data_IF_990748403055
#
_entry.id   IF_990748403055
#
_cell.length_a   1.000
_cell.length_b   1.000
_cell.length_c   1.000
_cell.angle_alpha   90.00
_cell.angle_beta   90.00
_cell.angle_gamma   90.00
#
_symmetry.space_group_name_H-M   'P 1'
#
loop_
_entity.id
_entity.type
_entity.pdbx_description
1 polymer ?
#
# COMPACT_ATOMS: atom_id res chain seq x y z
N UNK A 1 -8.45 9.37 13.93
CA UNK A 1 -7.49 9.29 13.51
C UNK A 1 -7.37 7.20 12.88
N UNK A 2 -6.21 7.50 11.79
CA UNK A 2 -6.17 6.02 11.63
C UNK A 2 -6.22 4.65 11.98
N UNK A 3 -6.11 4.62 13.49
CA UNK A 3 -5.80 3.03 14.08
C UNK A 3 -7.02 3.41 15.24
N UNK A 4 -8.13 4.28 15.01
CA UNK A 4 -9.45 4.41 16.19
C UNK A 4 -10.24 5.34 14.87
N UNK A 5 -11.25 4.71 14.48
CA UNK A 5 -12.12 5.70 13.57
C UNK A 5 -13.36 5.06 13.10
N UNK A 6 -14.33 5.15 12.41
CA UNK A 6 -15.25 4.92 11.52
C UNK A 6 -15.29 5.97 10.22
N UNK A 7 -15.71 5.33 9.12
CA UNK A 7 -15.95 5.90 7.86
C UNK A 7 -17.77 6.12 7.63
N UNK A 8 -18.38 7.39 7.32
CA UNK A 8 -19.76 7.19 6.70
C UNK A 8 -19.52 7.41 5.40
N UNK A 9 -20.41 7.22 4.74
CA UNK A 9 -20.17 7.18 3.10
C UNK A 9 -19.43 6.31 2.47
N UNK A 10 -19.28 5.35 3.17
CA UNK A 10 -18.13 4.20 2.37
C UNK A 10 -18.49 4.12 1.46
N UNK A 11 -17.50 3.64 0.02
CA UNK A 11 -17.92 2.93 -1.12
C UNK A 11 -17.67 1.69 -1.03
N UNK A 12 -17.88 0.53 -1.51
CA UNK A 12 -17.20 -0.42 -1.97
C UNK A 12 -15.98 -0.35 -3.30
N UNK A 13 -15.26 -1.04 -3.10
CA UNK A 13 -14.17 -1.37 -4.21
C UNK A 13 -14.64 -2.09 -5.54
N UNK A 14 -15.63 -2.09 -6.43
CA UNK A 14 -15.71 -3.37 -7.16
C UNK A 14 -15.00 -4.06 -7.08
N UNK A 15 -15.23 -5.61 -6.74
CA UNK A 15 -14.33 -6.82 -6.71
C UNK A 15 -13.38 -7.11 -8.03
N UNK A 16 -14.15 -6.72 -9.10
CA UNK A 16 -13.34 -7.32 -10.34
C UNK A 16 -13.83 -5.39 -11.19
N UNK A 17 -12.38 -4.95 -11.72
CA UNK A 17 -12.21 -3.77 -12.61
C UNK A 17 -11.49 -4.40 -14.07
N UNK A 18 -10.86 -3.67 -14.99
CA UNK A 18 -10.19 -3.87 -16.12
C UNK A 18 -8.58 -4.13 -15.05
N UNK A 19 -8.34 -3.39 -14.42
CA UNK A 19 -7.05 -3.33 -14.21
C UNK A 19 -6.64 -3.76 -12.80
N UNK A 20 -7.66 -4.11 -12.04
CA UNK A 20 -7.84 -4.74 -10.76
C UNK A 20 -8.47 -5.99 -10.11
N UNK A 21 -8.32 -6.72 -8.91
CA UNK A 21 -9.19 -7.45 -8.51
C UNK A 21 -9.03 -7.56 -7.22
N UNK A 22 -9.84 -7.67 -6.14
CA UNK A 22 -10.00 -7.85 -4.88
C UNK A 22 -9.50 -8.90 -4.53
N UNK A 23 -8.64 -9.27 -3.63
CA UNK A 23 -8.32 -10.19 -2.63
C UNK A 23 -9.46 -10.11 -1.11
N UNK A 24 -9.20 -11.44 -0.80
CA UNK A 24 -9.63 -11.82 0.43
C UNK A 24 -11.27 -11.49 0.78
N UNK A 25 -12.15 -11.69 -0.48
CA UNK A 25 -13.05 -11.44 -0.29
C UNK A 25 -14.21 -11.75 0.66
N UNK A 26 -14.62 -13.12 1.25
CA UNK A 26 -14.88 -13.18 2.45
C UNK A 26 -14.67 -12.22 3.96
N UNK A 27 -13.47 -11.23 3.40
CA UNK A 27 -13.31 -10.56 4.74
C UNK A 27 -14.23 -9.29 4.90
N UNK A 28 -14.59 -8.98 3.57
CA UNK A 28 -15.64 -8.20 3.17
C UNK A 28 -15.01 -6.86 3.69
N UNK A 29 -13.80 -6.74 3.12
CA UNK A 29 -12.66 -5.45 3.82
C UNK A 29 -12.15 -4.74 2.32
N UNK A 30 -13.38 -4.68 1.07
CA UNK A 30 -13.32 -3.82 0.11
C UNK A 30 -13.68 -2.40 0.33
N UNK A 31 -14.11 -2.16 1.26
CA UNK A 31 -15.05 -0.31 1.27
C UNK A 31 -13.61 0.57 1.60
N UNK A 32 -13.96 1.84 1.46
CA UNK A 32 -13.24 2.63 1.64
C UNK A 32 -14.17 3.83 1.22
N UNK A 33 -13.37 5.45 1.63
CA UNK A 33 -13.94 6.37 1.25
C UNK A 33 -14.42 6.47 -0.33
N UNK A 34 -15.04 7.37 -1.00
CA UNK A 34 -15.00 7.41 -2.12
C UNK A 34 -13.73 7.96 -2.61
N UNK A 35 -13.01 8.84 -2.10
CA UNK A 35 -11.57 9.00 -2.77
C UNK A 35 -10.67 8.65 -2.69
N UNK A 36 -10.46 7.00 -2.06
CA UNK A 36 -9.64 5.74 -2.02
C UNK A 36 -10.34 5.10 -3.00
N UNK A 37 -11.34 4.81 -3.32
CA UNK A 37 -11.75 3.93 -4.46
C UNK A 37 -11.42 4.77 -5.54
N UNK A 38 -11.39 6.02 -6.25
CA UNK A 38 -11.11 6.61 -7.19
C UNK A 38 -9.56 6.52 -7.44
N UNK A 39 -8.69 6.79 -5.66
CA UNK A 39 -7.32 6.66 -6.35
C UNK A 39 -6.69 5.19 -6.64
N UNK A 40 -7.17 4.20 -5.97
CA UNK A 40 -7.34 2.67 -6.74
C UNK A 40 -7.21 2.80 -7.67
N UNK A 41 -8.76 2.84 -8.55
CA UNK A 41 -9.35 2.78 -9.65
C UNK A 41 -8.18 3.57 -10.64
N UNK A 42 -7.78 4.98 -10.30
CA UNK A 42 -7.05 5.76 -10.71
C UNK A 42 -5.36 5.09 -10.94
N UNK A 43 -4.74 4.43 -10.20
CA UNK A 43 -3.49 3.80 -10.12
C UNK A 43 -3.97 2.43 -10.83
N UNK A 44 -4.77 2.12 -10.87
CA UNK A 44 -5.08 0.60 -11.72
C UNK A 44 -4.69 1.13 -13.12
N UNK A 45 -5.58 2.38 -13.64
CA UNK A 45 -6.12 2.62 -14.50
C UNK A 45 -4.30 3.19 -15.78
N UNK A 46 -3.28 3.98 -14.91
CA UNK A 46 -2.35 4.91 -15.65
C UNK A 46 -1.35 3.63 -15.23
N UNK A 47 -1.27 2.88 -14.10
CA UNK A 47 0.09 2.09 -13.56
C UNK A 47 0.07 1.25 -15.04
N UNK A 48 -0.88 0.45 -15.01
CA UNK A 48 -1.61 -0.20 -16.68
C UNK A 48 -1.07 0.43 -18.08
N UNK A 49 -1.05 2.07 -18.07
CA UNK A 49 -1.46 2.09 -19.66
C UNK A 49 0.20 3.15 -19.50
N UNK A 50 0.98 3.67 -18.31
CA UNK A 50 1.80 4.08 -18.22
C UNK A 50 3.08 3.61 -17.46
N UNK A 51 3.05 2.38 -16.87
CA UNK A 51 4.16 1.73 -16.00
C UNK A 51 4.18 0.62 -16.16
N UNK A 52 3.51 0.03 -17.20
CA UNK A 52 3.51 -1.45 -18.02
C UNK A 52 3.26 -2.05 -16.80
N UNK A 53 2.50 -1.49 -15.76
CA UNK A 53 1.93 -2.61 -14.28
C UNK A 53 0.49 -3.54 -15.17
N UNK A 54 0.43 -4.53 -14.91
CA UNK A 54 -0.52 -5.16 -15.71
C UNK A 54 -2.03 -5.54 -14.65
N UNK A 55 -1.57 -4.69 -13.83
CA UNK A 55 -2.76 -4.26 -13.00
C UNK A 55 -3.23 -4.80 -11.20
N UNK A 56 -3.73 -4.49 -10.72
CA UNK A 56 -3.47 -4.43 -9.46
C UNK A 56 -4.25 -5.71 -8.38
N UNK A 57 -3.86 -6.52 -7.49
CA UNK A 57 -4.25 -6.95 -6.57
C UNK A 57 -4.53 -6.37 -5.32
N UNK A 58 -5.58 -6.04 -5.14
CA UNK A 58 -6.14 -5.55 -3.67
C UNK A 58 -6.60 -5.91 -2.71
N UNK A 59 -5.54 -5.75 -1.76
CA UNK A 59 -5.56 -6.66 -0.53
C UNK A 59 -7.10 -5.90 0.47
N UNK A 60 -6.82 -5.92 1.88
CA UNK A 60 -7.85 -5.08 2.57
C UNK A 60 -7.69 -3.77 2.55
N UNK A 61 -9.26 -3.04 2.12
CA UNK A 61 -9.33 -1.85 2.71
C UNK A 61 -9.48 -1.30 4.16
N UNK A 62 -11.00 -1.47 4.20
CA UNK A 62 -11.83 -1.67 5.25
C UNK A 62 -12.92 -1.87 5.42
N UNK A 63 -13.42 -1.94 6.77
CA UNK A 63 -14.94 -2.59 6.61
C UNK A 63 -15.89 -1.25 6.29
N UNK A 64 -17.44 -1.85 5.84
CA UNK A 64 -18.31 -1.17 5.68
C UNK A 64 -18.82 -0.37 6.05
N UNK A 65 -18.78 0.07 7.64
CA UNK A 65 -18.65 1.65 8.89
C UNK A 65 -16.97 1.91 8.82
N UNK A 66 -16.29 1.06 8.71
CA UNK A 66 -15.07 1.25 9.67
C UNK A 66 -14.68 0.81 10.37
N UNK A 67 -13.96 1.32 11.78
CA UNK A 67 -13.89 0.47 12.65
C UNK A 67 -12.74 -0.51 13.09
N UNK A 68 -12.74 -0.93 14.16
CA UNK A 68 -11.51 -1.98 14.37
C UNK A 68 -11.79 -3.64 13.57
N UNK A 69 -10.88 -3.98 13.20
CA UNK A 69 -10.81 -5.19 12.82
C UNK A 69 -10.54 -6.44 13.23
N UNK A 70 -11.11 -7.83 13.43
CA UNK A 70 -10.37 -8.87 14.14
C UNK A 70 -9.02 -9.25 13.67
N UNK A 71 -8.90 -8.79 13.10
CA UNK A 71 -7.09 -9.29 12.65
C UNK A 71 -6.45 -8.19 12.97
N UNK A 72 -4.94 -8.73 12.74
CA UNK A 72 -3.99 -7.58 12.71
C UNK A 72 -3.45 -6.41 12.24
N UNK A 73 -4.11 -5.55 11.60
CA UNK A 73 -4.44 -4.67 11.69
C UNK A 73 -4.63 -3.40 12.18
N UNK A 74 -3.71 -2.71 12.63
CA UNK A 74 -3.87 -1.57 13.52
C UNK A 74 -4.83 -0.49 12.93
N UNK A 75 -4.54 -0.58 11.63
CA UNK A 75 -5.10 0.78 10.80
C UNK A 75 -6.20 0.25 9.91
N UNK A 76 -6.03 0.69 8.63
CA UNK A 76 -7.93 0.52 7.68
C UNK A 76 -9.05 0.46 8.68
N UNK A 77 -9.09 1.22 9.55
CA UNK A 77 -10.68 1.81 10.79
C UNK A 77 -10.96 2.98 9.84
N UNK A 78 -10.91 3.80 9.25
CA UNK A 78 -11.22 5.46 8.80
C UNK A 78 -11.43 5.31 7.23
N UNK A 79 -11.09 4.24 6.37
CA UNK A 79 -11.34 3.67 5.14
C UNK A 79 -10.54 4.78 3.81
N UNK A 80 -9.57 5.19 4.68
CA UNK A 80 -8.55 6.21 3.67
C UNK A 80 -7.00 5.18 4.19
N UNK A 81 -7.08 4.11 4.31
CA UNK A 81 -5.99 2.70 3.59
C UNK A 81 -6.48 1.87 3.16
N UNK A 82 -5.27 1.41 2.31
CA UNK A 82 -5.56 0.39 1.22
C UNK A 82 -4.08 -0.06 1.56
N UNK A 83 -3.97 -2.15 1.32
CA UNK A 83 -3.28 -3.21 0.65
C UNK A 83 -2.96 -3.20 -0.39
N UNK A 84 -2.19 -3.21 -1.32
CA UNK A 84 -2.07 -3.39 -2.58
C UNK A 84 -0.87 -4.70 -2.59
N UNK A 85 -0.90 -5.97 -3.13
CA UNK A 85 0.14 -6.80 -3.44
C UNK A 85 1.30 -6.44 -4.13
N UNK A 86 2.83 -6.58 -3.94
CA UNK A 86 3.37 -6.89 -4.96
C UNK A 86 3.30 -7.20 -6.24
N UNK A 87 2.62 -8.20 -6.47
CA UNK A 87 2.07 -9.03 -7.01
C UNK A 87 1.44 -8.34 -8.24
N UNK A 88 1.80 -8.65 -9.42
CA UNK A 88 1.20 -8.04 -10.53
C UNK A 88 -0.37 -9.03 -10.88
N UNK A 89 -1.36 -8.69 -10.83
CA UNK A 89 -2.87 -9.34 -11.62
C UNK A 89 -2.40 -10.24 -13.00
N UNK A 90 -2.50 -11.30 -13.00
CA UNK A 90 -2.43 -12.22 -13.88
C UNK A 90 -3.26 -11.70 -15.12
N UNK A 91 -3.41 -12.15 -16.23
CA UNK A 91 -4.21 -11.54 -17.30
C UNK A 91 -5.53 -12.78 -17.58
N UNK A 92 -5.93 -13.00 -16.12
CA UNK A 92 -7.45 -13.82 -16.12
C UNK A 92 -8.29 -13.26 -14.85
N UNK A 93 -9.06 -13.18 -14.96
CA UNK A 93 -10.14 -13.40 -13.48
C UNK A 93 -9.45 -14.78 -12.62
N UNK A 94 -8.86 -14.42 -11.24
CA UNK A 94 -8.96 -15.35 -10.33
C UNK A 94 -10.02 -15.52 -9.59
N UNK A 95 -10.57 -17.02 -9.67
CA UNK A 95 -11.55 -17.47 -8.93
C UNK A 95 -12.02 -17.06 -7.30
N UNK A 96 -13.21 -16.96 -6.76
CA UNK A 96 -13.20 -16.98 -5.23
C UNK A 96 -12.21 -18.10 -4.06
N UNK A 97 -12.15 -18.93 -4.83
CA UNK A 97 -11.45 -19.72 -4.10
C UNK A 97 -9.11 -19.33 -4.04
N UNK A 98 -9.26 -19.23 -5.40
CA UNK A 98 -7.72 -18.39 -5.51
C UNK A 98 -7.83 -17.17 -4.90
N UNK A 99 -8.94 -16.31 -4.82
CA UNK A 99 -8.77 -14.70 -3.72
C UNK A 99 -8.11 -15.31 -2.18
N UNK A 100 -9.01 -16.17 -2.20
CA UNK A 100 -9.26 -16.98 -0.50
C UNK A 100 -7.46 -17.57 -0.52
N UNK A 101 -7.28 -18.22 -1.32
CA UNK A 101 -6.46 -19.23 -0.68
C UNK A 101 -4.36 -19.21 -1.08
N UNK A 102 -4.53 -18.15 -2.08
CA UNK A 102 -3.38 -17.55 -2.63
C UNK A 102 -2.50 -16.58 -1.67
N UNK A 103 -1.26 -16.60 -1.44
CA UNK A 103 -0.84 -15.22 -0.49
C UNK A 103 0.28 -14.38 -1.83
N UNK A 104 -0.20 -13.78 -0.84
CA UNK A 104 0.88 -12.19 -1.44
C UNK A 104 2.31 -12.71 -1.18
N UNK A 105 3.24 -12.37 -2.33
CA UNK A 105 4.97 -12.99 -2.52
C UNK A 105 5.35 -12.19 -1.87
N UNK A 106 6.14 -12.72 -0.43
CA UNK A 106 7.42 -11.86 0.11
C UNK A 106 8.65 -11.41 -0.52
N UNK A 107 8.95 -10.56 -1.09
CA UNK A 107 9.53 -9.88 -1.36
C UNK A 107 11.39 -10.50 -0.69
N UNK A 108 11.09 -11.01 0.43
CA UNK A 108 12.45 -11.14 1.34
C UNK A 108 13.45 -12.34 1.10
N UNK A 109 14.46 -12.42 1.42
CA UNK A 109 14.61 -14.08 1.44
C UNK A 109 14.32 -14.31 2.86
N UNK A 110 14.17 -15.58 2.83
CA UNK A 110 13.31 -16.75 4.07
C UNK A 110 14.21 -16.61 5.16
N UNK A 111 13.55 -15.91 6.68
CA UNK A 111 14.35 -15.96 7.96
C UNK A 111 14.99 -14.34 7.86
N UNK A 112 14.79 -13.63 6.98
CA UNK A 112 15.40 -12.24 7.24
C UNK A 112 14.66 -11.04 7.36
N UNK A 113 14.88 -9.41 7.86
CA UNK A 113 13.71 -8.68 8.21
C UNK A 113 13.52 -7.65 7.11
N UNK A 114 14.61 -7.87 6.11
CA UNK A 114 14.99 -6.91 5.14
C UNK A 114 15.60 -6.80 4.00
N UNK A 115 16.07 -7.90 3.75
CA UNK A 115 17.28 -8.99 2.73
C UNK A 115 16.09 -8.78 1.62
N UNK A 116 15.77 -8.40 0.13
CA UNK A 116 15.38 -8.66 -0.44
C UNK A 116 16.01 -9.58 -1.56
N UNK A 117 15.04 -10.67 -1.83
CA UNK A 117 15.55 -11.48 -3.01
C UNK A 117 14.88 -10.77 -4.59
N UNK A 118 15.91 -10.49 -5.38
CA UNK A 118 15.85 -9.77 -6.29
C UNK A 118 15.20 -10.48 -7.10
N UNK A 119 15.14 -11.81 -7.79
CA UNK A 119 14.67 -12.63 -8.22
C UNK A 119 12.88 -12.72 -7.95
N UNK A 120 12.51 -12.03 -7.21
CA UNK A 120 10.93 -12.08 -6.60
C UNK A 120 10.86 -10.67 -7.10
N UNK A 121 11.59 -9.77 -7.25
CA UNK A 121 11.57 -8.15 -7.71
C UNK A 121 10.55 -8.35 -9.09
N UNK A 122 9.31 -7.71 -8.78
CA UNK A 122 8.35 -7.69 -10.09
C UNK A 122 8.83 -6.31 -11.17
N UNK A 123 8.86 -6.60 -12.29
CA UNK A 123 9.20 -5.35 -12.94
C UNK A 123 8.42 -4.72 -13.34
N UNK A 124 7.96 -3.38 -12.74
CA UNK A 124 7.63 -2.02 -12.50
C UNK A 124 7.14 -1.41 -11.61
N UNK A 125 7.33 -2.12 -10.49
CA UNK A 125 6.69 -2.21 -8.99
C UNK A 125 7.63 -0.56 -8.22
N UNK A 126 8.77 -0.54 -8.84
CA UNK A 126 9.46 0.92 -8.52
C UNK A 126 8.69 2.05 -9.24
N UNK A 127 8.08 1.85 -10.19
CA UNK A 127 7.19 2.76 -11.14
C UNK A 127 5.55 3.13 -10.93
N UNK A 128 5.13 1.65 -10.18
CA UNK A 128 3.86 1.78 -9.40
C UNK A 128 4.01 2.80 -8.64
N UNK A 129 5.05 2.32 -7.51
CA UNK A 129 5.41 3.14 -6.27
C UNK A 129 5.74 4.35 -6.39
N UNK A 130 6.46 4.67 -7.25
CA UNK A 130 6.40 6.31 -7.45
C UNK A 130 5.37 7.10 -8.30
N UNK A 131 4.36 6.15 -8.85
CA UNK A 131 2.97 6.96 -9.52
C UNK A 131 2.09 7.25 -8.11
N UNK A 132 2.14 6.11 -7.30
CA UNK A 132 0.87 6.07 -6.20
C UNK A 132 1.60 7.11 -5.45
N UNK A 133 2.84 7.57 -4.94
CA UNK A 133 3.67 8.26 -4.09
C UNK A 133 3.46 9.81 -4.80
N UNK A 134 3.47 9.72 -5.94
CA UNK A 134 3.17 11.22 -6.85
C UNK A 134 1.58 11.77 -6.84
N UNK A 135 0.35 11.16 -6.28
CA UNK A 135 -0.97 11.52 -6.24
C UNK A 135 -0.99 12.56 -5.11
N UNK A 136 -1.17 13.41 -5.17
CA UNK A 136 -1.17 14.60 -4.05
C UNK A 136 -2.22 14.28 -2.72
N UNK A 137 -3.02 13.50 -3.08
CA UNK A 137 -4.27 13.17 -2.00
C UNK A 137 -2.99 11.70 -1.25
N UNK A 138 -1.86 11.57 -1.42
CA UNK A 138 -1.38 10.01 -0.89
C UNK A 138 -0.43 10.48 0.24
N UNK A 139 -0.94 10.76 1.62
CA UNK A 139 0.33 10.60 2.43
C UNK A 139 0.99 10.03 2.86
N UNK A 140 1.08 8.83 2.64
CA UNK A 140 2.34 8.07 3.01
C UNK A 140 2.23 6.19 2.43
N UNK A 141 3.26 5.83 1.80
CA UNK A 141 3.04 4.30 1.94
C UNK A 141 3.99 3.91 2.67
N UNK A 142 3.91 2.92 3.11
CA UNK A 142 4.51 1.89 3.88
C UNK A 142 4.86 0.86 3.17
N UNK A 143 5.92 0.12 3.14
CA UNK A 143 7.19 -1.02 2.75
C UNK A 143 8.25 -0.81 3.24
N UNK A 144 8.75 -2.22 3.29
CA UNK A 144 9.63 -3.15 3.93
C UNK A 144 10.54 -2.21 4.07
N UNK A 145 11.44 -2.10 5.18
CA UNK A 145 12.55 -1.43 5.01
C UNK A 145 13.94 -1.57 4.05
N UNK A 146 14.33 -2.96 2.82
CA UNK A 146 14.66 -3.59 2.12
C UNK A 146 14.11 -2.67 1.11
N UNK A 147 12.93 -2.68 0.80
CA UNK A 147 12.02 -2.18 -0.39
C UNK A 147 12.21 -0.64 -0.53
N UNK A 148 12.24 0.04 0.16
CA UNK A 148 12.62 1.38 0.63
C UNK A 148 14.09 1.65 0.76
N UNK A 149 14.62 1.32 0.86
CA UNK A 149 16.16 1.20 0.69
C UNK A 149 16.40 0.76 -1.05
N UNK A 150 16.24 -0.21 -1.66
CA UNK A 150 16.15 -0.33 -2.89
C UNK A 150 15.90 0.58 -3.76
N UNK A 151 14.73 1.60 -2.98
CA UNK A 151 14.13 2.56 -4.34
C UNK A 151 15.11 4.09 -3.80
N UNK A 152 15.81 3.76 -2.80
CA UNK A 152 16.71 5.03 -2.72
C UNK A 152 17.34 4.70 -3.15
N UNK A 153 18.38 3.60 -3.43
CA UNK A 153 18.98 3.71 -4.82
C UNK A 153 18.95 3.28 -6.25
N UNK A 154 18.26 3.19 -6.49
CA UNK A 154 17.71 3.51 -7.85
C UNK A 154 16.83 4.70 -8.53
N UNK A 155 16.79 5.65 -7.52
CA UNK A 155 15.66 6.79 -7.81
C UNK A 155 16.44 7.95 -8.51
N UNK A 156 17.80 7.64 -8.84
CA UNK A 156 18.69 8.60 -9.79
C UNK A 156 18.18 10.16 -8.85
N UNK A 157 17.97 11.10 -9.46
CA UNK A 157 18.01 12.66 -9.21
C UNK A 157 16.52 13.02 -8.70
N UNK A 158 15.55 12.47 -9.12
CA UNK A 158 14.09 12.61 -8.70
C UNK A 158 13.85 11.61 -7.89
N UNK A 159 14.24 12.44 -6.62
CA UNK A 159 13.65 11.68 -5.03
C UNK A 159 12.80 12.42 -4.51
N UNK A 160 11.87 12.99 -4.80
CA UNK A 160 10.90 13.78 -4.12
C UNK A 160 9.84 12.93 -3.70
N UNK A 161 9.29 12.28 -4.57
CA UNK A 161 8.66 11.12 -4.10
C UNK A 161 8.63 10.20 -3.07
N UNK A 162 10.16 9.96 -2.99
CA UNK A 162 10.49 8.99 -1.74
C UNK A 162 10.08 9.50 -0.35
N UNK A 163 10.01 10.63 -0.15
CA UNK A 163 9.63 11.41 1.03
C UNK A 163 8.30 10.76 1.60
N UNK A 164 7.04 10.31 0.49
CA UNK A 164 6.32 9.41 1.36
C UNK A 164 6.29 7.94 1.41
N UNK A 165 7.29 7.10 1.17
CA UNK A 165 7.45 5.93 1.09
C UNK A 165 8.54 5.83 2.68
N UNK A 166 7.38 5.09 3.05
CA UNK A 166 8.27 4.93 4.48
C UNK A 166 8.17 3.45 4.81
N UNK A 167 9.69 3.35 5.05
CA UNK A 167 9.79 1.99 6.15
C UNK A 167 8.75 1.54 7.21
N UNK A 168 8.40 0.56 7.24
CA UNK A 168 7.49 -0.01 8.19
C UNK A 168 7.50 -1.98 8.55
N UNK A 169 7.90 -2.03 9.53
CA UNK A 169 7.91 -3.72 10.01
C UNK A 169 6.82 -4.48 8.82
N UNK A 170 7.44 -5.75 8.44
CA UNK A 170 6.78 -6.35 7.43
C UNK A 170 6.17 -5.35 6.21
N UNK A 171 4.98 -5.19 6.07
CA UNK A 171 5.21 -4.96 4.34
C UNK A 171 6.10 -5.40 3.03
N UNK A 172 6.47 -6.59 3.40
CA UNK A 172 7.30 -7.33 2.67
C UNK A 172 6.72 -8.00 1.21
N UNK A 173 5.06 -8.16 1.02
CA UNK A 173 4.08 -8.54 0.26
C UNK A 173 3.32 -7.80 -0.44
N UNK A 174 3.42 -6.54 0.21
CA UNK A 174 2.19 -5.27 -0.43
C UNK A 174 2.67 -4.05 0.39
N UNK A 175 2.46 -3.06 -0.33
CA UNK A 175 2.57 -1.63 0.06
C UNK A 175 0.92 -1.10 0.79
N UNK A 176 1.37 -0.30 1.77
CA UNK A 176 0.13 0.11 2.53
C UNK A 176 0.36 1.32 2.02
N UNK A 177 -0.59 1.71 1.14
CA UNK A 177 -1.16 3.19 0.80
C UNK A 177 -2.30 3.96 1.81
N UNK A 178 -1.87 5.12 2.42
CA UNK A 178 -2.59 5.88 3.32
C UNK A 178 -2.89 7.48 2.47
N UNK A 179 -4.25 7.75 2.27
CA UNK A 179 -4.25 8.99 2.17
C UNK A 179 -4.59 9.96 3.32
N UNK A 180 -4.61 11.47 2.59
CA UNK A 180 -4.73 12.99 3.54
C UNK A 180 -6.28 12.57 4.41
N UNK A 181 -6.63 12.97 5.44
CA UNK A 181 -8.02 13.43 5.46
C UNK A 181 -8.67 14.28 4.86
N UNK A 182 -9.65 13.86 3.98
CA UNK A 182 -10.19 15.30 3.77
C UNK A 182 -10.43 16.31 4.21
N UNK A 183 -10.09 17.46 3.25
CA UNK A 183 -10.04 19.12 3.82
C UNK A 183 -11.68 19.19 4.24
N UNK A 184 -11.71 20.06 5.43
CA UNK A 184 -12.56 20.32 6.51
C UNK A 184 -13.39 19.19 6.76
N UNK A 185 -13.07 18.08 6.81
CA UNK A 185 -13.36 16.79 7.52
C UNK A 185 -13.06 16.94 8.83
N UNK A 186 -14.41 17.20 9.95
CA UNK A 186 -14.43 17.57 11.33
C UNK A 186 -14.01 16.61 11.99
N UNK A 187 -13.95 15.28 11.60
CA UNK A 187 -13.90 14.24 12.38
C UNK A 187 -12.60 13.44 12.36
N UNK A 188 -11.98 13.68 10.97
CA UNK A 188 -10.79 13.02 10.44
C UNK A 188 -9.67 13.75 10.97
N UNK A 189 -8.80 12.79 11.50
CA UNK A 189 -7.79 13.56 12.40
C UNK A 189 -6.64 13.34 11.65
N UNK A 190 -5.88 14.02 11.59
CA UNK A 190 -4.73 13.71 9.89
C UNK A 190 -3.43 13.45 11.13
N UNK A 191 -2.42 12.78 10.43
CA UNK A 191 -1.33 12.72 11.26
C UNK A 191 -0.38 13.48 10.49
N UNK A 192 0.66 13.53 11.52
CA UNK A 192 1.93 15.12 10.91
C UNK A 192 2.35 14.08 9.71
N UNK A 193 2.46 15.50 9.07
CA UNK A 193 3.03 14.79 7.41
C UNK A 193 4.54 13.67 7.97
N UNK A 194 5.23 13.51 6.79
CA UNK A 194 6.35 12.86 6.29
C UNK A 194 7.12 13.72 6.91
N UNK A 195 8.62 13.49 7.53
CA UNK A 195 9.82 14.85 7.69
C UNK A 195 10.05 14.53 6.56
N UNK A 196 11.06 16.22 6.55
CA UNK A 196 11.44 16.66 5.13
C UNK A 196 12.72 15.47 4.48
N UNK A 197 12.74 15.81 3.32
CA UNK A 197 13.81 14.93 2.80
C UNK A 197 13.15 13.72 1.96
N UNK A 198 13.71 13.32 1.47
CA UNK A 198 13.20 11.77 0.72
C UNK A 198 13.55 10.18 1.55
N UNK A 199 14.09 10.75 3.15
CA UNK A 199 13.91 9.45 3.70
C UNK A 199 14.77 8.42 3.26
N UNK A 200 16.09 8.90 2.72
CA UNK A 200 16.69 7.66 2.43
C UNK A 200 18.33 7.69 3.45
N UNK A 201 18.25 8.62 4.21
CA UNK A 201 19.39 8.73 5.43
C UNK A 201 19.02 8.17 6.45
N UNK A 202 19.90 8.84 7.81
CA UNK A 202 19.87 8.18 9.21
C UNK A 202 19.04 7.77 9.64
N UNK A 203 17.34 7.90 9.40
CA UNK A 203 16.44 7.72 9.78
C UNK A 203 16.02 6.06 9.03
N UNK A 204 16.48 6.01 8.01
CA UNK A 204 16.40 4.38 7.28
C UNK A 204 17.22 3.49 8.25
N UNK A 205 18.47 3.92 8.10
CA UNK A 205 19.94 3.23 9.12
C UNK A 205 19.31 2.77 9.82
N UNK A 206 18.24 3.25 10.68
CA UNK A 206 17.95 2.72 12.29
C UNK A 206 16.86 1.49 11.95
N UNK A 207 16.94 1.09 10.68
CA UNK A 207 15.92 0.01 10.22
C UNK A 207 16.97 -1.13 10.04
N UNK A 208 18.08 -0.85 9.75
CA UNK A 208 19.25 -1.64 9.35
C UNK A 208 20.30 -2.15 10.85
N UNK A 209 19.82 -1.71 11.87
CA UNK A 209 20.23 -1.80 13.02
C UNK A 209 19.96 -3.20 14.04
N UNK A 210 19.97 -3.72 14.89
CA UNK A 210 19.10 -4.78 15.59
C UNK A 210 18.04 -4.35 16.23
N UNK A 211 17.99 -3.41 16.57
CA UNK A 211 17.26 -2.41 17.82
C UNK A 211 15.34 -2.30 17.19
N UNK A 212 15.86 -2.38 15.80
CA UNK A 212 14.14 -2.35 15.51
C UNK A 212 13.58 -4.06 15.53
N UNK A 213 14.02 -4.38 15.77
CA UNK A 213 13.80 -6.39 15.34
C UNK A 213 14.25 -6.89 16.99
N UNK A 214 14.32 -5.90 17.98
CA UNK A 214 14.28 -6.53 19.20
C UNK A 214 12.58 -6.32 19.93
#
# INVERSE_FOLDING_TARGET
>A
YYTGGCVAGAKALPIDGAEWQAMRLSRNRYWGTPKLVETIEQLAREGRALDGWPGLLVGDLGQPRGGPTPSDHISHQSGLDVDIWFDPMPDRRLSEEERETISATSLLVPGTNYELDMDKWPEGLDRVLKRAAGYPQVQRILVNPGVKKLLCDRAGDDRAWLSKIRPWYKHDDHFHMRLRCPKGGKTCRSQNPPPAGDGCGVGLDYWFSEVPWK
#
